data_IF_989234477198
#
_entry.id   IF_989234477198
#
_cell.length_a   1.000
_cell.length_b   1.000
_cell.length_c   1.000
_cell.angle_alpha   90.00
_cell.angle_beta   90.00
_cell.angle_gamma   90.00
#
_symmetry.space_group_name_H-M   'P 1'
#
loop_
_entity.id
_entity.type
_entity.pdbx_description
1 polymer ?
#
# COMPACT_ATOMS: atom_id res chain seq x y z
N UNK A 1 4.48 -11.06 13.06
CA UNK A 1 4.98 -9.61 13.47
C UNK A 1 4.52 -9.17 15.05
N UNK A 2 3.34 -9.20 15.58
CA UNK A 2 3.09 -9.47 16.81
C UNK A 2 3.87 -10.03 17.50
N UNK A 3 4.31 -11.59 17.56
CA UNK A 3 4.89 -12.17 18.07
C UNK A 3 6.95 -11.84 18.07
N UNK A 4 7.43 -11.27 17.39
CA UNK A 4 8.44 -10.51 17.17
C UNK A 4 9.07 -9.47 18.05
N UNK A 5 8.11 -8.60 18.60
CA UNK A 5 8.06 -7.67 19.36
C UNK A 5 7.69 -7.79 20.80
N UNK A 6 8.21 -7.22 22.00
CA UNK A 6 7.52 -7.07 23.17
C UNK A 6 5.82 -6.84 23.53
N UNK A 7 5.65 -7.66 24.19
CA UNK A 7 4.07 -7.59 24.06
C UNK A 7 3.61 -6.44 25.02
N UNK A 8 4.27 -5.61 25.58
CA UNK A 8 3.81 -4.38 26.04
C UNK A 8 3.56 -3.33 24.53
N UNK A 9 4.03 -3.52 23.33
CA UNK A 9 3.50 -3.34 21.71
C UNK A 9 2.47 -3.59 21.32
N UNK A 10 2.36 -4.85 21.38
CA UNK A 10 1.06 -5.08 20.36
C UNK A 10 0.05 -4.51 20.30
N UNK A 11 -0.57 -3.81 21.14
CA UNK A 11 -1.81 -2.73 21.63
C UNK A 11 -1.66 -1.84 20.14
N UNK A 12 -0.28 -1.60 20.28
CA UNK A 12 -0.12 -0.17 19.27
C UNK A 12 0.61 -0.45 17.87
N UNK A 13 0.50 -1.69 17.73
CA UNK A 13 1.24 -2.39 17.04
C UNK A 13 0.63 -2.48 15.64
N UNK A 14 -0.97 -3.11 16.01
CA UNK A 14 -1.95 -2.97 14.82
C UNK A 14 -2.99 -2.25 15.31
N UNK A 15 -3.50 -1.26 14.83
CA UNK A 15 -4.47 -0.58 14.80
C UNK A 15 -5.41 -0.24 13.37
N UNK A 16 -7.00 -0.56 13.83
CA UNK A 16 -7.89 -0.61 12.65
C UNK A 16 -6.80 -1.10 11.98
N UNK A 17 -6.60 -2.06 11.88
CA UNK A 17 -6.30 -3.69 11.04
C UNK A 17 -5.29 -3.03 10.31
N UNK A 18 -4.34 -2.14 10.72
CA UNK A 18 -3.26 -1.26 9.89
C UNK A 18 -2.10 -1.00 10.90
N UNK A 19 -0.62 -1.40 10.59
CA UNK A 19 0.46 -1.09 11.37
C UNK A 19 1.06 0.08 11.85
N UNK A 20 0.70 0.52 13.02
CA UNK A 20 0.57 1.67 13.77
C UNK A 20 -0.51 2.86 12.85
N UNK A 21 -1.21 1.78 12.65
CA UNK A 21 -2.86 2.32 11.67
C UNK A 21 -2.74 3.02 10.62
N UNK A 22 -1.89 2.99 9.90
CA UNK A 22 -1.17 3.64 8.69
C UNK A 22 -0.94 2.79 7.48
N UNK A 23 -0.13 1.66 7.71
CA UNK A 23 -0.07 0.93 6.39
C UNK A 23 -0.67 -0.72 6.24
N UNK A 24 -1.28 -0.71 5.53
CA UNK A 24 -2.19 -2.14 5.66
C UNK A 24 -1.09 -3.22 5.55
N UNK A 25 -0.33 -3.59 4.65
CA UNK A 25 0.64 -4.75 4.75
C UNK A 25 2.20 -4.53 4.28
N UNK A 26 2.67 -5.82 4.04
CA UNK A 26 4.45 -5.61 3.83
C UNK A 26 4.59 -4.68 2.67
N UNK A 27 5.57 -3.96 2.70
CA UNK A 27 6.15 -3.19 1.59
C UNK A 27 7.73 -2.98 1.25
N UNK A 28 7.76 -2.76 0.36
CA UNK A 28 9.22 -2.43 -0.39
C UNK A 28 9.37 -0.91 -0.01
N UNK A 29 10.54 -0.54 0.58
CA UNK A 29 10.46 0.81 0.97
C UNK A 29 10.27 0.95 2.47
N UNK A 30 9.46 2.26 2.57
CA UNK A 30 9.15 2.29 4.05
C UNK A 30 9.25 2.58 5.19
N UNK A 31 10.80 3.31 5.14
CA UNK A 31 12.26 3.06 5.62
C UNK A 31 11.92 3.51 7.00
N UNK A 32 10.67 4.22 7.46
CA UNK A 32 10.24 4.69 8.56
C UNK A 32 9.92 3.44 9.63
N UNK A 33 9.43 2.43 8.56
CA UNK A 33 8.93 0.86 9.55
C UNK A 33 10.57 0.16 9.71
N UNK A 34 11.91 0.57 9.35
CA UNK A 34 12.39 -0.44 9.21
C UNK A 34 13.79 -0.54 9.80
N UNK A 35 13.98 0.87 10.18
CA UNK A 35 15.11 1.45 10.27
C UNK A 35 15.18 2.46 11.93
N UNK A 36 16.27 2.17 12.87
CA UNK A 36 15.83 3.02 14.01
C UNK A 36 15.81 3.97 13.94
N UNK A 37 15.39 5.24 14.71
CA UNK A 37 15.22 6.60 14.57
C UNK A 37 17.03 7.41 14.60
N UNK A 38 17.65 6.95 14.59
CA UNK A 38 19.27 7.57 15.00
C UNK A 38 20.23 7.39 13.65
N UNK A 39 18.97 6.64 12.87
CA UNK A 39 19.79 6.20 11.27
C UNK A 39 18.93 7.48 10.67
N UNK A 40 17.56 7.10 10.68
CA UNK A 40 16.22 8.14 10.26
C UNK A 40 16.93 9.55 10.36
N UNK A 41 17.26 9.80 11.43
CA UNK A 41 17.86 11.32 11.72
C UNK A 41 19.16 11.57 10.82
N UNK A 42 19.81 10.70 10.76
CA UNK A 42 21.12 10.93 9.75
C UNK A 42 20.61 11.35 8.25
N UNK A 43 19.95 10.46 7.66
CA UNK A 43 19.26 10.29 6.41
C UNK A 43 18.16 11.22 5.85
N UNK A 44 17.31 11.73 6.94
CA UNK A 44 15.95 13.01 6.49
C UNK A 44 16.76 14.05 6.23
N UNK A 45 17.46 14.41 6.97
CA UNK A 45 18.20 15.90 6.30
C UNK A 45 18.36 15.63 4.85
N UNK A 46 18.72 14.72 3.99
CA UNK A 46 19.20 14.82 2.70
C UNK A 46 18.40 14.47 2.00
N UNK A 47 17.02 14.23 2.03
CA UNK A 47 15.79 14.02 1.28
C UNK A 47 15.77 15.36 1.24
N UNK A 48 15.08 15.78 -0.59
CA UNK A 48 14.08 17.25 -0.71
C UNK A 48 13.37 17.42 0.53
N UNK A 49 13.31 19.09 0.86
CA UNK A 49 12.13 19.11 1.54
C UNK A 49 10.70 18.81 0.89
N UNK A 50 10.35 18.98 -0.49
CA UNK A 50 9.27 19.05 -1.09
C UNK A 50 8.87 17.45 -0.86
N UNK A 51 9.97 16.59 -1.51
CA UNK A 51 9.66 14.95 -0.96
C UNK A 51 9.25 15.26 0.72
N UNK A 52 9.61 15.37 1.95
CA UNK A 52 9.91 15.50 2.82
C UNK A 52 8.64 15.65 3.45
N UNK A 53 8.34 17.21 3.23
CA UNK A 53 7.22 17.65 3.25
C UNK A 53 5.33 16.39 3.00
N UNK A 54 5.62 15.64 1.94
CA UNK A 54 4.88 14.48 1.79
C UNK A 54 4.87 13.78 3.17
N UNK A 55 5.83 13.26 3.66
CA UNK A 55 6.03 12.45 4.54
C UNK A 55 6.06 12.44 5.57
N UNK A 56 6.11 14.32 5.99
CA UNK A 56 5.71 14.92 7.42
C UNK A 56 4.40 14.75 8.10
N UNK A 57 3.42 14.40 7.11
CA UNK A 57 2.07 14.20 8.10
C UNK A 57 2.25 12.33 8.10
N UNK A 58 2.59 11.43 7.92
CA UNK A 58 2.99 9.92 8.31
C UNK A 58 3.74 9.96 9.42
N UNK A 59 4.90 11.13 9.81
CA UNK A 59 5.71 10.96 10.98
C UNK A 59 5.43 11.13 11.95
N UNK A 60 4.00 11.61 12.90
CA UNK A 60 3.74 12.12 13.58
C UNK A 60 3.46 10.61 14.88
N UNK A 61 3.14 9.98 13.90
CA UNK A 61 2.51 8.39 14.26
C UNK A 61 3.36 7.40 14.73
N UNK A 62 4.64 7.28 14.07
CA UNK A 62 5.77 6.12 13.62
C UNK A 62 6.73 6.41 15.24
N UNK A 63 6.97 7.95 15.20
CA UNK A 63 7.99 8.75 16.06
C UNK A 63 7.71 8.15 17.53
N UNK A 64 6.26 7.71 17.87
CA UNK A 64 6.02 7.52 19.27
C UNK A 64 5.87 6.22 19.89
N UNK A 65 6.34 5.08 18.69
CA UNK A 65 6.14 3.77 19.09
C UNK A 65 7.64 3.05 18.58
N UNK A 66 8.68 3.66 18.05
CA UNK A 66 10.21 3.37 17.26
C UNK A 66 10.87 2.59 18.65
N UNK A 67 10.37 1.38 19.25
CA UNK A 67 10.90 1.03 20.46
C UNK A 67 11.74 -0.32 19.96
N UNK A 68 11.12 -0.94 18.97
CA UNK A 68 11.93 -2.47 18.44
C UNK A 68 11.89 -2.53 17.06
N UNK A 69 12.11 -1.65 16.19
CA UNK A 69 11.93 -1.44 14.86
C UNK A 69 12.91 -3.27 14.68
N UNK A 70 13.13 -3.59 13.68
CA UNK A 70 11.94 -3.34 12.01
C UNK A 70 10.62 -4.08 12.55
N UNK A 71 9.52 -3.25 11.97
CA UNK A 71 8.26 -3.39 11.90
C UNK A 71 7.93 -3.89 10.54
N UNK A 72 8.40 -3.72 9.76
CA UNK A 72 7.66 -3.90 8.60
C UNK A 72 9.05 -5.04 8.21
N UNK A 73 8.14 -6.16 7.23
CA UNK A 73 8.96 -6.70 6.56
C UNK A 73 8.75 -6.92 4.67
N UNK A 74 10.06 -6.93 4.38
CA UNK A 74 9.93 -7.26 2.50
C UNK A 74 10.19 -7.95 2.07
N UNK A 75 9.88 -9.07 3.06
CA UNK A 75 10.28 -10.69 2.77
C UNK A 75 8.96 -11.32 2.01
N UNK A 76 9.23 -11.80 0.84
CA UNK A 76 8.16 -12.36 -0.02
C UNK A 76 7.29 -13.71 1.01
N UNK A 77 6.73 -13.98 0.20
CA UNK A 77 5.60 -15.54 0.21
C UNK A 77 5.88 -16.26 -0.74
N UNK A 78 6.48 -17.26 -0.57
CA UNK A 78 7.60 -18.04 -2.06
C UNK A 78 6.36 -19.31 -2.03
N UNK A 79 5.80 -19.45 -2.97
CA UNK A 79 5.01 -20.70 -2.95
C UNK A 79 5.59 -21.36 -4.46
N UNK A 80 5.56 -23.08 -5.16
CA UNK A 80 5.99 -23.69 -6.08
C UNK A 80 4.34 -24.25 -6.89
N UNK A 81 4.06 -24.54 -8.10
CA UNK A 81 3.22 -25.18 -8.86
C UNK A 81 3.70 -25.18 -9.84
N UNK A 82 3.92 -26.75 -9.76
CA UNK A 82 4.09 -27.47 -11.17
C UNK A 82 2.67 -27.47 -12.38
N UNK A 83 2.93 -26.26 -13.19
CA UNK A 83 2.08 -26.48 -14.34
C UNK A 83 1.64 -27.82 -14.88
N UNK A 84 0.35 -28.28 -15.21
CA UNK A 84 -0.50 -29.37 -15.31
C UNK A 84 -0.81 -28.88 -16.71
N UNK A 85 -1.40 -29.80 -17.47
CA UNK A 85 -2.25 -29.57 -18.89
C UNK A 85 -3.52 -28.91 -18.41
N UNK A 86 -4.41 -28.64 -17.11
CA UNK A 86 -5.57 -28.15 -17.33
C UNK A 86 -4.87 -26.85 -17.02
N UNK A 87 -4.15 -26.25 -16.56
CA UNK A 87 -3.99 -25.05 -15.99
C UNK A 87 -4.02 -24.34 -17.44
N UNK A 88 -4.44 -23.30 -17.47
CA UNK A 88 -5.09 -22.48 -19.00
C UNK A 88 -4.49 -21.02 -17.96
N UNK A 89 -4.78 -20.39 -17.27
CA UNK A 89 -4.08 -19.02 -17.55
C UNK A 89 -3.35 -18.78 -15.75
N UNK A 90 -2.82 -17.96 -15.52
CA UNK A 90 -2.33 -17.43 -14.39
C UNK A 90 -2.81 -15.66 -13.72
N UNK A 91 -3.38 -15.30 -13.38
CA UNK A 91 -4.05 -13.84 -12.94
C UNK A 91 -3.27 -13.29 -12.10
N UNK A 92 -2.19 -12.17 -12.09
CA UNK A 92 -1.61 -11.86 -11.12
C UNK A 92 -1.91 -10.01 -11.10
N UNK A 93 -2.23 -9.25 -10.07
CA UNK A 93 -2.74 -8.22 -10.18
C UNK A 93 -2.85 -7.64 -8.95
N UNK A 94 -2.99 -6.33 -8.51
CA UNK A 94 -3.14 -5.79 -7.57
C UNK A 94 -4.52 -5.80 -6.79
N UNK A 95 -4.69 -5.31 -5.55
CA UNK A 95 -6.21 -5.57 -4.87
C UNK A 95 -6.72 -4.72 -5.19
N UNK A 96 -7.10 -3.63 -5.76
CA UNK A 96 -8.15 -2.87 -7.07
C UNK A 96 -8.44 -3.95 -7.86
N UNK A 97 -8.08 -5.10 -8.52
CA UNK A 97 -8.76 -5.73 -9.72
C UNK A 97 -9.69 -6.94 -8.82
N UNK A 98 -8.95 -7.41 -8.01
CA UNK A 98 -8.97 -8.62 -6.64
C UNK A 98 -10.09 -8.19 -5.95
N UNK A 99 -10.45 -6.68 -5.87
CA UNK A 99 -11.97 -6.36 -4.93
C UNK A 99 -12.89 -6.55 -5.85
N UNK A 100 -12.67 -6.36 -7.48
CA UNK A 100 -13.76 -6.53 -8.17
C UNK A 100 -13.90 -7.75 -8.85
N UNK A 101 -13.20 -9.03 -8.49
CA UNK A 101 -13.03 -10.36 -9.07
C UNK A 101 -13.49 -11.31 -8.09
N UNK A 102 -14.48 -11.88 -8.34
CA UNK A 102 -14.87 -12.95 -7.40
C UNK A 102 -13.90 -14.39 -8.00
N UNK A 103 -13.80 -15.16 -6.93
CA UNK A 103 -13.10 -16.62 -7.56
C UNK A 103 -13.87 -17.45 -8.41
N UNK A 104 -15.12 -17.07 -8.51
CA UNK A 104 -16.11 -18.39 -9.64
C UNK A 104 -15.81 -17.14 -10.76
N UNK A 105 -15.44 -16.08 -10.91
CA UNK A 105 -14.80 -15.41 -12.22
C UNK A 105 -13.70 -16.63 -12.87
N UNK A 106 -12.84 -15.92 -11.80
CA UNK A 106 -11.62 -16.70 -11.57
C UNK A 106 -11.27 -18.17 -12.22
N UNK A 107 -12.13 -18.82 -11.63
CA UNK A 107 -12.19 -20.40 -11.69
C UNK A 107 -12.80 -20.94 -12.89
N UNK A 108 -13.55 -19.54 -13.91
CA UNK A 108 -14.40 -19.82 -15.23
C UNK A 108 -13.49 -20.50 -16.28
N UNK A 109 -14.39 -21.12 -17.21
CA UNK A 109 -13.47 -21.32 -18.28
C UNK A 109 -12.78 -20.21 -19.24
N UNK A 110 -13.33 -19.15 -18.73
CA UNK A 110 -13.26 -17.54 -19.28
C UNK A 110 -12.80 -16.52 -18.86
N UNK A 111 -12.67 -17.21 -17.80
CA UNK A 111 -11.75 -15.79 -16.18
C UNK A 111 -10.51 -15.14 -17.30
N UNK A 112 -9.93 -15.83 -17.90
CA UNK A 112 -8.70 -14.35 -18.54
C UNK A 112 -9.92 -13.40 -19.26
N UNK A 113 -10.95 -13.72 -20.07
CA UNK A 113 -11.83 -13.10 -20.90
C UNK A 113 -12.81 -11.81 -19.91
N UNK A 114 -13.16 -12.45 -18.78
CA UNK A 114 -13.87 -11.55 -17.95
C UNK A 114 -12.53 -10.80 -17.01
N UNK A 115 -11.64 -10.95 -17.21
CA UNK A 115 -10.29 -10.39 -16.31
C UNK A 115 -10.26 -8.94 -17.24
N UNK A 116 -9.76 -10.00 -18.65
CA UNK A 116 -9.66 -8.29 -20.13
C UNK A 116 -11.12 -6.99 -20.00
N UNK A 117 -12.05 -8.06 -19.41
CA UNK A 117 -13.35 -7.09 -19.43
C UNK A 117 -13.31 -6.41 -18.46
N UNK A 118 -12.87 -6.45 -17.45
CA UNK A 118 -13.42 -5.58 -16.30
C UNK A 118 -11.79 -4.52 -16.35
N UNK A 119 -11.03 -4.81 -16.85
CA UNK A 119 -9.89 -3.78 -16.96
C UNK A 119 -9.64 -2.88 -18.19
N UNK A 120 -10.73 -3.09 -19.20
CA UNK A 120 -11.23 -2.62 -20.53
C UNK A 120 -12.42 -1.40 -20.05
N UNK A 121 -12.93 -1.64 -18.84
CA UNK A 121 -13.33 -0.88 -18.36
C UNK A 121 -13.16 0.46 -17.56
N UNK A 122 -12.09 0.42 -16.87
CA UNK A 122 -11.59 1.02 -16.24
C UNK A 122 -10.98 2.30 -16.70
N UNK A 123 -10.44 2.15 -18.35
CA UNK A 123 -10.40 3.24 -18.86
C UNK A 123 -11.64 4.43 -18.90
N UNK A 124 -12.80 3.69 -19.39
CA UNK A 124 -14.09 4.75 -18.90
C UNK A 124 -14.56 5.05 -18.09
N UNK A 125 -13.92 4.54 -16.41
CA UNK A 125 -14.48 5.08 -15.22
C UNK A 125 -13.24 6.20 -14.84
N UNK A 126 -12.15 6.47 -15.40
CA UNK A 126 -11.06 7.18 -14.74
C UNK A 126 -11.58 8.51 -15.18
N UNK A 127 -12.22 8.23 -16.67
CA UNK A 127 -12.62 9.49 -17.23
C UNK A 127 -14.26 10.04 -17.13
N UNK A 128 -14.77 9.54 -15.89
CA UNK A 128 -16.05 10.14 -15.72
C UNK A 128 -15.56 10.71 -13.77
N UNK A 129 -14.55 10.40 -13.28
CA UNK A 129 -14.40 11.09 -11.67
C UNK A 129 -14.79 12.93 -11.79
N UNK A 130 -15.10 12.82 -11.03
CA UNK A 130 -15.59 14.59 -11.43
C UNK A 130 -14.11 15.34 -10.72
N UNK A 131 -13.09 14.79 -10.23
CA UNK A 131 -11.81 15.30 -9.74
C UNK A 131 -11.38 15.47 -10.93
N UNK A 132 -11.26 14.89 -12.28
CA UNK A 132 -10.14 15.17 -13.51
C UNK A 132 -10.62 16.82 -13.86
N UNK A 133 -11.79 17.52 -13.39
CA UNK A 133 -11.60 19.08 -13.45
C UNK A 133 -10.35 19.64 -13.12
N UNK A 134 -9.39 19.92 -14.23
CA UNK A 134 -8.36 20.58 -13.87
C UNK A 134 -8.37 21.88 -12.57
N UNK A 135 -7.59 21.65 -11.44
CA UNK A 135 -7.62 22.63 -10.73
C UNK A 135 -7.15 23.83 -11.44
N UNK A 136 -8.02 24.58 -11.14
CA UNK A 136 -8.01 25.87 -11.87
C UNK A 136 -6.98 26.78 -11.01
N UNK A 137 -6.44 27.06 -11.15
CA UNK A 137 -5.15 27.79 -10.30
C UNK A 137 -5.53 28.96 -9.91
N UNK A 138 -6.80 29.48 -10.19
CA UNK A 138 -7.44 30.20 -9.24
C UNK A 138 -8.25 30.52 -7.88
N UNK A 139 -8.67 28.93 -7.90
CA UNK A 139 -9.26 28.22 -6.78
C UNK A 139 -8.39 28.02 -5.29
N UNK A 140 -6.57 27.77 -5.59
CA UNK A 140 -5.84 27.65 -4.65
C UNK A 140 -5.72 28.98 -3.59
N UNK A 141 -6.39 29.87 -3.96
CA UNK A 141 -6.07 30.96 -2.70
C UNK A 141 -7.01 31.32 -1.50
N UNK A 142 -8.01 30.57 -1.70
CA UNK A 142 -9.19 30.54 -0.43
C UNK A 142 -9.20 29.85 0.28
N UNK A 143 -8.55 28.69 0.49
CA UNK A 143 -8.60 28.13 1.87
C UNK A 143 -7.35 28.73 3.10
N UNK A 144 -6.64 29.60 2.79
CA UNK A 144 -5.89 30.74 3.80
C UNK A 144 -6.36 31.79 3.87
N UNK A 145 -7.75 31.87 4.93
CA UNK A 145 -8.10 33.00 5.95
C UNK A 145 -8.39 32.68 7.09
#
# INVERSE_FOLDING_TARGET
MISQHPKEEAETLVMRNRIFGSIAGGSFGDIMYKVPRDYQIKVFPFIPYETYRTFAHYRHCIVNCDRTPPYLSSKHLTSHHQLQKGDKYIIIATDGLWDELSWDNVRSKNGDQTTATLISRWDNAWSQEPNTARLDPATAALCCS
#
